data_IF_049107287903
#
_entry.id   IF_049107287903
#
_cell.length_a   1.000
_cell.length_b   1.000
_cell.length_c   1.000
_cell.angle_alpha   90.00
_cell.angle_beta   90.00
_cell.angle_gamma   90.00
#
_symmetry.space_group_name_H-M   'P 1'
#
loop_
_entity.id
_entity.type
_entity.pdbx_description
1 polymer ?
#
# COMPACT_ATOMS: atom_id res chain seq x y z
N UNK A 1 11.08 13.15 8.99
CA UNK A 1 9.06 13.45 8.96
C UNK A 1 8.72 14.42 9.29
N UNK A 2 8.74 15.38 8.44
CA UNK A 2 7.77 16.41 8.61
C UNK A 2 6.01 16.25 8.79
N UNK A 3 5.93 16.31 10.26
CA UNK A 3 4.55 16.16 10.70
C UNK A 3 3.57 17.90 10.15
N UNK A 4 2.70 17.27 9.40
CA UNK A 4 2.12 18.75 8.97
C UNK A 4 1.58 19.06 10.21
N UNK A 5 2.55 19.97 10.53
CA UNK A 5 1.98 21.45 11.83
C UNK A 5 1.16 22.17 11.12
N UNK A 6 0.49 22.39 11.54
CA UNK A 6 -1.18 23.44 10.96
C UNK A 6 -0.28 24.79 10.67
N UNK A 7 0.49 25.32 9.33
CA UNK A 7 0.57 26.90 9.60
C UNK A 7 -0.71 27.45 9.63
N UNK A 8 -1.05 28.60 10.23
CA UNK A 8 -2.23 28.79 10.25
C UNK A 8 -2.48 30.21 9.18
N UNK A 9 -1.42 29.87 8.30
CA UNK A 9 -1.17 30.58 7.12
C UNK A 9 -1.62 29.61 5.72
N UNK A 10 -2.59 28.75 5.99
CA UNK A 10 -3.47 27.56 5.35
C UNK A 10 -3.76 28.22 3.44
N UNK A 11 -3.95 29.37 3.38
CA UNK A 11 -3.98 29.95 1.95
C UNK A 11 -3.13 30.09 1.05
N UNK A 12 -1.94 29.48 1.18
CA UNK A 12 -0.63 28.99 0.60
C UNK A 12 -0.77 27.48 -0.06
N UNK A 13 -1.32 27.61 -1.38
CA UNK A 13 -1.74 26.83 -2.20
C UNK A 13 -0.57 25.48 -2.00
N UNK A 14 -1.20 23.80 -1.13
CA UNK A 14 0.18 23.23 -1.02
C UNK A 14 1.10 22.85 -2.03
N UNK A 15 1.95 22.86 -1.94
CA UNK A 15 3.15 22.60 -3.41
C UNK A 15 2.39 20.89 -4.14
N UNK A 16 2.32 21.15 -5.31
CA UNK A 16 2.29 20.25 -6.47
C UNK A 16 2.49 18.35 -6.33
N UNK A 17 3.91 18.49 -5.39
CA UNK A 17 3.93 17.46 -4.76
C UNK A 17 3.21 16.90 -3.82
N UNK A 18 2.72 17.70 -2.54
CA UNK A 18 2.04 16.95 -1.79
C UNK A 18 0.74 16.65 -2.21
N UNK A 19 0.51 17.56 -3.22
CA UNK A 19 -1.28 17.30 -3.37
C UNK A 19 -0.98 15.58 -4.70
N UNK A 20 0.11 15.83 -5.81
CA UNK A 20 0.25 14.68 -5.90
C UNK A 20 0.40 12.92 -5.37
N UNK A 21 1.58 13.42 -3.78
CA UNK A 21 1.51 12.02 -2.94
C UNK A 21 0.17 11.74 -2.24
N UNK A 22 -0.85 12.98 -2.22
CA UNK A 22 -2.15 12.56 -1.47
C UNK A 22 -2.89 11.90 -2.42
N UNK A 23 -3.45 12.34 -3.62
CA UNK A 23 -3.69 12.17 -4.98
C UNK A 23 -3.38 10.53 -4.84
N UNK A 24 -1.80 9.99 -5.24
CA UNK A 24 -1.79 8.79 -5.27
C UNK A 24 -1.92 7.96 -3.80
N UNK A 25 -1.95 8.28 -2.69
CA UNK A 25 -1.52 7.96 -1.91
C UNK A 25 -3.56 6.89 -1.56
N UNK A 26 -4.24 7.97 -2.02
CA UNK A 26 -5.67 7.81 -1.91
C UNK A 26 -6.27 6.64 -3.12
N UNK A 27 -5.57 6.81 -4.27
CA UNK A 27 -5.87 6.17 -5.66
C UNK A 27 -5.39 4.25 -5.34
N UNK A 28 -4.35 4.45 -4.60
CA UNK A 28 -3.65 3.32 -4.25
C UNK A 28 -4.34 2.33 -3.20
N UNK A 29 -4.85 3.22 -2.18
CA UNK A 29 -5.91 2.48 -1.19
C UNK A 29 -7.31 1.91 -1.79
N UNK A 30 -7.83 2.98 -2.41
CA UNK A 30 -9.14 3.01 -3.43
C UNK A 30 -9.00 1.07 -4.39
N UNK A 31 -7.38 1.34 -5.11
CA UNK A 31 -7.20 0.20 -5.92
C UNK A 31 -6.93 -0.98 -5.13
N UNK A 32 -6.28 -1.02 -3.99
CA UNK A 32 -6.05 -1.88 -3.17
C UNK A 32 -7.22 -2.82 -2.41
N UNK A 33 -8.36 -1.96 -2.01
CA UNK A 33 -9.54 -2.41 -1.74
C UNK A 33 -10.15 -2.97 -3.21
N UNK A 34 -10.35 -2.47 -3.89
CA UNK A 34 -11.26 -2.88 -5.05
C UNK A 34 -10.66 -4.21 -6.26
N UNK A 35 -9.30 -4.49 -5.61
CA UNK A 35 -8.10 -5.67 -5.95
C UNK A 35 -8.50 -6.53 -4.81
N UNK A 36 -8.98 -6.43 -3.47
CA UNK A 36 -9.10 -7.03 -2.61
C UNK A 36 -10.90 -8.06 -3.17
N UNK A 37 -11.62 -7.68 -3.42
CA UNK A 37 -12.23 -8.26 -3.93
C UNK A 37 -12.35 -9.36 -5.33
N UNK A 38 -11.20 -9.63 -5.47
CA UNK A 38 -10.78 -10.80 -6.66
C UNK A 38 -10.55 -11.97 -6.07
N UNK A 39 -11.33 -13.11 -6.42
CA UNK A 39 -11.21 -14.27 -6.19
C UNK A 39 -9.95 -15.46 -6.65
N UNK A 40 -9.00 -15.00 -5.08
CA UNK A 40 -7.89 -15.84 -5.80
C UNK A 40 -7.97 -17.16 -4.41
N UNK A 41 -7.19 -18.03 -4.58
CA UNK A 41 -6.29 -18.81 -3.10
C UNK A 41 -6.24 -17.95 -2.34
N UNK A 42 -6.02 -18.10 -0.60
CA UNK A 42 -6.24 -17.52 0.26
C UNK A 42 -4.94 -16.65 0.27
N UNK A 43 -3.38 -17.72 0.48
CA UNK A 43 -2.24 -17.82 0.55
C UNK A 43 -1.62 -16.75 -0.99
N UNK A 44 -2.46 -16.83 -2.19
CA UNK A 44 -2.18 -15.98 -3.42
C UNK A 44 -2.54 -14.28 -3.12
N UNK A 45 -3.55 -14.15 -2.34
CA UNK A 45 -4.40 -13.15 -2.44
C UNK A 45 -3.37 -11.68 -1.69
N UNK A 46 -2.87 -12.50 -0.21
CA UNK A 46 -1.73 -11.76 0.87
C UNK A 46 -0.85 -11.39 0.18
N UNK A 47 -0.26 -11.95 -0.75
CA UNK A 47 1.19 -12.33 -1.54
C UNK A 47 0.89 -11.23 -2.47
N UNK A 48 -0.03 -10.87 -3.44
CA UNK A 48 -0.36 -10.39 -4.33
C UNK A 48 -0.29 -8.79 -4.31
N UNK A 49 -1.56 -8.80 -2.70
CA UNK A 49 -2.31 -7.57 -2.41
C UNK A 49 -0.37 -6.46 -1.87
N UNK A 50 0.49 -7.58 -1.62
CA UNK A 50 2.22 -7.17 -0.93
C UNK A 50 2.90 -6.30 -1.87
N UNK A 51 2.86 -7.35 -3.03
CA UNK A 51 3.62 -6.88 -4.13
C UNK A 51 3.20 -5.63 -4.88
N UNK A 52 1.53 -5.74 -5.21
CA UNK A 52 1.01 -4.36 -5.90
C UNK A 52 1.26 -3.58 -4.92
N UNK A 53 1.02 -3.40 -3.47
CA UNK A 53 1.21 -1.77 -2.79
C UNK A 53 2.37 -1.44 -2.35
N UNK A 54 3.38 -2.09 -2.58
CA UNK A 54 4.63 -1.66 -2.85
C UNK A 54 5.24 -1.40 -4.11
N UNK A 55 4.53 -1.57 -5.00
CA UNK A 55 5.05 -0.91 -6.56
C UNK A 55 5.61 0.91 -6.63
N UNK A 56 4.15 1.20 -5.56
CA UNK A 56 4.39 2.93 -5.79
C UNK A 56 6.04 3.38 -5.08
N UNK A 57 6.45 2.33 -4.02
CA UNK A 57 7.26 2.52 -3.48
C UNK A 57 8.87 2.42 -4.14
N UNK A 58 8.94 1.05 -4.76
CA UNK A 58 9.56 0.52 -5.63
C UNK A 58 10.60 1.39 -6.94
N UNK A 59 9.19 2.49 -7.29
CA UNK A 59 9.36 3.24 -8.32
C UNK A 59 10.07 4.70 -7.83
N UNK A 60 9.74 5.14 -6.67
CA UNK A 60 10.46 6.03 -5.94
C UNK A 60 11.30 5.99 -5.44
N UNK A 61 11.99 4.61 -5.21
CA UNK A 61 13.42 4.36 -4.59
C UNK A 61 14.48 3.38 -5.86
N UNK A 62 13.91 3.67 -7.12
CA UNK A 62 14.29 2.99 -8.45
C UNK A 62 15.89 3.34 -8.38
N UNK A 63 16.25 4.68 -7.94
CA UNK A 63 17.67 5.03 -7.51
C UNK A 63 18.70 3.94 -6.95
N UNK A 64 18.18 3.25 -5.66
CA UNK A 64 19.16 2.26 -5.01
C UNK A 64 18.23 1.07 -5.38
N UNK A 65 19.02 0.20 -5.88
CA UNK A 65 18.13 -1.09 -6.73
C UNK A 65 18.26 -1.90 -5.71
N UNK A 66 18.72 -1.77 -4.82
CA UNK A 66 18.90 -2.94 -3.43
C UNK A 66 17.78 -2.62 -2.57
N UNK A 67 17.28 -1.01 -2.07
CA UNK A 67 16.40 -1.33 -1.19
C UNK A 67 15.06 -1.20 -2.01
N UNK A 68 15.06 -1.19 -3.64
CA UNK A 68 13.84 -1.01 -3.94
C UNK A 68 13.05 -2.73 -4.47
N UNK A 69 14.32 -3.55 -4.05
CA UNK A 69 14.14 -4.86 -4.36
C UNK A 69 13.76 -4.76 -2.79
N UNK A 70 14.40 -4.52 -1.37
CA UNK A 70 14.15 -4.89 -0.53
C UNK A 70 12.76 -4.35 -0.07
N UNK A 71 12.24 -3.27 -0.79
CA UNK A 71 10.79 -2.70 -0.54
C UNK A 71 9.56 -3.50 -1.17
N UNK A 72 9.65 -4.18 -2.14
CA UNK A 72 9.17 -5.59 -2.62
C UNK A 72 8.62 -6.77 -1.51
N UNK A 73 9.89 -6.67 -1.64
CA UNK A 73 10.53 -8.73 -1.05
C UNK A 73 9.30 -8.42 0.59
N UNK A 74 9.77 -6.94 1.00
CA UNK A 74 9.04 -6.81 2.87
C UNK A 74 7.58 -6.13 2.32
N UNK A 75 7.47 -5.37 0.64
CA UNK A 75 5.55 -6.04 0.83
C UNK A 75 4.69 -7.12 0.68
N UNK A 76 5.59 -8.14 -0.14
CA UNK A 76 5.07 -8.91 -0.32
C UNK A 76 5.06 -10.12 1.21
N UNK A 77 5.96 -9.55 2.05
CA UNK A 77 5.91 -10.39 3.39
C UNK A 77 4.76 -9.81 4.25
N UNK A 78 4.76 -8.57 4.14
CA UNK A 78 3.60 -7.73 4.92
C UNK A 78 2.17 -7.93 4.20
N UNK A 79 2.00 -8.04 3.16
CA UNK A 79 1.09 -8.42 2.63
C UNK A 79 0.21 -9.84 3.08
N UNK A 80 1.53 -11.07 3.16
CA UNK A 80 1.14 -12.24 3.33
C UNK A 80 0.62 -12.33 5.42
N UNK A 81 1.29 -11.35 5.92
CA UNK A 81 0.96 -11.15 6.67
C UNK A 81 -0.14 -10.80 7.28
N UNK A 82 -0.83 -9.39 7.09
CA UNK A 82 -1.76 -8.96 6.94
C UNK A 82 -3.36 -9.74 6.66
N UNK A 83 -2.89 -10.55 5.13
CA UNK A 83 -3.84 -11.86 5.44
C UNK A 83 -4.07 -12.70 5.82
N UNK A 84 -3.05 -13.25 6.65
CA UNK A 84 -2.77 -14.39 8.02
C UNK A 84 -3.87 -13.81 9.16
N UNK A 85 -3.38 -12.68 9.69
CA UNK A 85 -3.84 -12.26 10.22
C UNK A 85 -5.18 -11.80 10.21
N UNK A 86 -5.91 -11.13 8.94
CA UNK A 86 -7.01 -10.88 8.88
C UNK A 86 -7.91 -12.42 8.84
N UNK A 87 -7.55 -13.31 8.77
CA UNK A 87 -7.87 -14.24 8.43
C UNK A 87 -8.31 -15.45 9.69
N UNK A 88 -7.03 -15.13 10.46
CA UNK A 88 -6.96 -15.77 11.90
C UNK A 88 -7.71 -15.61 12.71
N UNK A 89 -7.39 -13.89 12.89
CA UNK A 89 -8.06 -12.92 13.81
C UNK A 89 -9.27 -12.67 13.40
N UNK A 90 -9.76 -12.11 12.67
CA UNK A 90 -11.32 -11.59 12.48
C UNK A 90 -12.04 -12.49 11.17
N UNK A 91 -11.37 -13.92 11.42
CA UNK A 91 -12.49 -15.07 10.73
C UNK A 91 -13.38 -14.36 9.55
N UNK A 92 -12.49 -13.38 9.11
CA UNK A 92 -13.79 -12.56 8.09
C UNK A 92 -13.59 -13.97 7.07
N UNK A 93 -14.90 -14.06 7.11
CA UNK A 93 -15.47 -15.20 5.69
C UNK A 93 -14.84 -14.86 4.45
N UNK A 94 -13.68 -15.11 4.04
CA UNK A 94 -12.98 -15.02 2.74
C UNK A 94 -13.96 -15.30 1.59
N UNK A 95 -13.83 -14.78 0.35
CA UNK A 95 -14.71 -14.83 -0.79
C UNK A 95 -14.19 -15.92 -1.51
N UNK A 96 -13.19 -16.53 -1.05
CA UNK A 96 -12.24 -17.47 -2.04
C UNK A 96 -13.11 -18.91 -1.68
N UNK A 97 -12.21 -19.70 -3.23
CA UNK A 97 -13.33 -21.25 -3.87
C UNK A 97 -12.17 -22.09 -2.55
#
# INVERSE_FOLDING_TARGET
>A
MYLAISNPNAAVVPPTSVLLTILFSRALMGFAIGISALRMAWWLHGIFLGAVSSLPMFFSVMDRIDIAIGSVVMGIIYGFLTELITSILLKAKSPFV
#
